data_IF_684991439629
#
_entry.id   IF_684991439629
#
_cell.length_a   1.000
_cell.length_b   1.000
_cell.length_c   1.000
_cell.angle_alpha   90.00
_cell.angle_beta   90.00
_cell.angle_gamma   90.00
#
_symmetry.space_group_name_H-M   'P 1'
#
loop_
_entity.id
_entity.type
_entity.pdbx_description
1 polymer ?
#
# COMPACT_ATOMS: atom_id res chain seq x y z
N UNK A 1 8.39 -11.43 3.97
CA UNK A 1 7.14 -11.43 2.36
C UNK A 1 7.94 -9.84 2.08
N UNK A 2 8.41 -9.80 0.67
CA UNK A 2 9.30 -8.72 0.06
C UNK A 2 7.96 -7.32 -0.27
N UNK A 3 7.06 -7.73 0.04
CA UNK A 3 5.97 -6.66 -0.89
C UNK A 3 6.11 -5.56 0.26
N UNK A 4 6.10 -4.61 -0.33
CA UNK A 4 6.39 -3.07 0.15
C UNK A 4 7.29 -2.43 0.41
N UNK A 5 8.25 -3.33 0.00
CA UNK A 5 10.08 -2.83 0.34
C UNK A 5 10.98 -2.97 -0.57
N UNK A 6 10.59 -3.23 -2.09
CA UNK A 6 10.84 -3.60 -3.06
C UNK A 6 10.96 -1.67 -4.04
N UNK A 7 11.52 -0.75 -3.48
CA UNK A 7 11.55 0.14 -4.13
C UNK A 7 11.50 0.61 -5.05
N UNK A 8 10.53 1.01 -5.71
CA UNK A 8 10.17 1.61 -7.50
C UNK A 8 11.59 2.75 -7.53
N UNK A 9 12.44 2.59 -8.13
CA UNK A 9 13.91 2.93 -9.04
C UNK A 9 14.50 2.72 -9.61
N UNK A 10 15.12 3.09 -10.56
CA UNK A 10 16.43 2.51 -11.79
C UNK A 10 17.54 2.38 -11.55
N UNK A 11 17.24 0.77 -11.35
CA UNK A 11 18.41 0.12 -10.87
C UNK A 11 19.75 -0.22 -12.01
N UNK A 12 20.71 -0.50 -11.69
CA UNK A 12 21.81 -0.62 -12.67
C UNK A 12 22.46 -1.91 -12.23
N UNK A 13 22.30 -3.08 -12.49
CA UNK A 13 22.87 -4.35 -12.70
C UNK A 13 24.20 -4.85 -13.67
N UNK A 14 25.19 -5.34 -13.00
CA UNK A 14 26.22 -5.72 -13.49
C UNK A 14 25.87 -6.86 -14.61
N UNK A 15 26.24 -7.71 -15.83
CA UNK A 15 26.21 -8.88 -15.99
C UNK A 15 26.82 -9.95 -15.65
N UNK A 16 26.01 -10.48 -15.05
CA UNK A 16 26.80 -12.04 -13.85
C UNK A 16 26.65 -11.48 -12.69
N UNK A 17 25.71 -10.43 -12.22
CA UNK A 17 25.41 -10.43 -10.92
C UNK A 17 24.82 -11.19 -10.50
N UNK A 18 25.02 -11.66 -8.85
CA UNK A 18 23.83 -12.40 -8.20
C UNK A 18 22.65 -12.37 -7.76
N UNK A 19 21.58 -13.06 -7.79
CA UNK A 19 20.08 -12.52 -7.37
C UNK A 19 20.31 -11.80 -6.03
N UNK A 20 20.97 -12.69 -5.03
CA UNK A 20 21.25 -12.01 -4.10
C UNK A 20 21.64 -10.36 -3.55
N UNK A 21 22.80 -10.25 -4.57
CA UNK A 21 23.12 -8.78 -4.60
C UNK A 21 21.87 -7.78 -5.41
N UNK A 22 21.14 -8.14 -6.15
CA UNK A 22 20.13 -7.44 -7.20
C UNK A 22 19.25 -6.86 -6.32
N UNK A 23 18.85 -8.00 -5.26
CA UNK A 23 17.38 -8.11 -4.55
C UNK A 23 18.21 -7.16 -2.93
N UNK A 24 19.61 -7.66 -2.76
CA UNK A 24 20.01 -6.81 -1.76
C UNK A 24 20.07 -5.06 -1.60
N UNK A 25 20.10 -4.64 -3.08
CA UNK A 25 20.54 -3.33 -3.82
C UNK A 25 18.97 -2.28 -3.07
N UNK A 26 17.84 -3.30 -4.18
CA UNK A 26 16.79 -2.55 -4.33
C UNK A 26 16.62 -2.46 -2.88
N UNK A 27 16.80 -3.21 -1.88
CA UNK A 27 16.22 -3.31 -0.01
C UNK A 27 16.89 -2.28 0.00
N UNK A 28 18.08 -2.21 0.00
CA UNK A 28 19.24 -0.92 0.23
C UNK A 28 18.64 0.87 0.06
N UNK A 29 18.07 0.55 -1.51
CA UNK A 29 17.35 1.84 -1.95
C UNK A 29 16.41 2.11 -0.58
N UNK A 30 15.04 0.89 -0.46
CA UNK A 30 14.17 1.33 0.43
C UNK A 30 15.02 1.81 1.61
N UNK A 31 15.93 1.23 2.14
CA UNK A 31 16.29 1.80 3.49
C UNK A 31 16.87 3.27 3.62
N UNK A 32 17.63 3.30 1.95
CA UNK A 32 17.93 4.91 2.19
C UNK A 32 16.96 5.98 2.13
N UNK A 33 15.59 5.70 1.73
CA UNK A 33 14.85 6.17 1.19
C UNK A 33 13.95 6.77 2.59
N UNK A 34 14.22 6.10 3.57
CA UNK A 34 13.32 6.43 4.73
C UNK A 34 14.22 6.83 5.53
N UNK A 35 14.13 8.01 6.27
CA UNK A 35 14.74 9.29 7.05
C UNK A 35 14.65 9.04 7.86
N UNK A 36 15.53 9.42 9.14
CA UNK A 36 15.18 10.16 10.52
C UNK A 36 13.93 10.52 11.08
N UNK A 37 13.70 11.69 9.76
CA UNK A 37 12.75 12.45 10.37
C UNK A 37 10.89 11.07 10.30
N UNK A 38 11.25 10.82 9.46
CA UNK A 38 9.99 9.77 8.92
C UNK A 38 9.47 8.77 10.02
N UNK A 39 10.80 8.42 10.50
CA UNK A 39 10.73 7.71 11.78
C UNK A 39 10.34 8.53 13.07
N UNK A 40 10.69 9.19 13.27
CA UNK A 40 9.78 10.44 14.44
C UNK A 40 8.49 10.33 14.19
N UNK A 41 8.43 10.54 12.92
CA UNK A 41 7.12 10.82 12.33
C UNK A 41 5.94 9.83 12.81
N UNK A 42 6.45 8.78 12.56
CA UNK A 42 5.58 7.18 12.91
C UNK A 42 5.62 7.32 14.19
N UNK A 43 6.39 7.24 15.21
CA UNK A 43 6.45 7.89 16.44
C UNK A 43 5.35 8.35 16.98
N UNK A 44 5.08 9.78 16.08
CA UNK A 44 3.75 10.75 16.91
C UNK A 44 3.03 10.28 16.17
N UNK A 45 2.79 9.67 14.54
CA UNK A 45 1.27 9.00 14.45
C UNK A 45 0.98 7.25 14.88
N UNK A 46 2.23 6.86 16.24
CA UNK A 46 1.84 5.69 16.66
C UNK A 46 1.44 4.52 15.63
N UNK A 47 2.76 4.87 14.55
CA UNK A 47 2.23 3.68 13.84
C UNK A 47 3.31 3.10 13.26
N UNK A 48 3.70 1.95 13.28
CA UNK A 48 4.89 1.10 12.66
C UNK A 48 5.45 1.29 11.30
N UNK A 49 6.41 1.01 11.16
CA UNK A 49 7.08 0.97 9.76
C UNK A 49 5.94 -0.08 8.60
N UNK A 50 5.65 -1.08 9.11
CA UNK A 50 4.85 -1.96 8.22
C UNK A 50 3.51 -1.20 7.95
N UNK A 51 2.82 -0.38 8.71
CA UNK A 51 1.45 -0.04 9.00
C UNK A 51 1.93 1.49 7.78
N UNK A 52 2.75 1.99 8.00
CA UNK A 52 3.19 2.76 6.97
C UNK A 52 3.28 2.58 5.68
N UNK A 53 3.81 1.24 5.46
CA UNK A 53 3.90 0.67 4.28
C UNK A 53 2.78 0.37 3.59
N UNK A 54 1.96 -0.24 4.38
CA UNK A 54 0.89 -0.88 4.09
C UNK A 54 -0.17 0.73 3.63
N UNK A 55 -0.05 1.25 4.54
CA UNK A 55 -1.05 2.52 4.31
C UNK A 55 -0.81 3.24 2.86
N UNK A 56 0.57 3.22 2.68
CA UNK A 56 1.45 4.41 1.26
C UNK A 56 1.19 3.08 0.62
N UNK A 57 0.98 1.90 0.00
CA UNK A 57 0.58 0.92 -0.79
C UNK A 57 -0.78 1.21 -1.20
N UNK A 58 -1.83 1.31 -0.53
CA UNK A 58 -3.00 1.42 -0.73
C UNK A 58 -3.23 3.01 -1.54
N UNK A 59 -2.03 4.11 -0.72
CA UNK A 59 -2.47 5.26 -1.40
C UNK A 59 -1.66 5.09 -2.66
N UNK A 60 -0.95 3.91 -3.11
CA UNK A 60 -0.20 3.68 -4.46
C UNK A 60 -1.32 3.68 -5.52
N UNK A 61 -1.55 3.02 -5.25
CA UNK A 61 -3.08 2.40 -6.46
C UNK A 61 -3.98 2.90 -6.30
N UNK A 62 -4.60 3.93 -5.17
CA UNK A 62 -5.77 4.61 -5.26
C UNK A 62 -5.28 6.12 -5.88
N UNK A 63 -4.50 6.65 -5.77
CA UNK A 63 -4.23 7.98 -6.12
C UNK A 63 -3.13 8.31 -7.10
N UNK A 64 -3.23 8.68 -7.95
CA UNK A 64 -1.64 9.14 -8.89
C UNK A 64 -1.36 9.87 -7.82
N UNK A 65 0.19 10.85 -8.46
CA UNK A 65 1.05 11.26 -7.26
C UNK A 65 0.34 12.58 -7.01
N UNK A 66 -0.58 13.36 -7.84
CA UNK A 66 -1.42 14.82 -7.36
C UNK A 66 -1.71 14.56 -6.23
N UNK A 67 -2.62 13.60 -6.01
CA UNK A 67 -3.97 13.57 -4.86
C UNK A 67 -3.23 12.38 -3.78
N UNK A 68 -2.36 12.31 -3.57
CA UNK A 68 -1.71 10.97 -2.82
C UNK A 68 -1.74 11.27 -1.11
N UNK A 69 -1.94 13.09 -0.85
CA UNK A 69 -2.27 13.47 0.35
C UNK A 69 -3.39 13.72 0.52
N UNK A 70 -4.24 13.84 -0.30
CA UNK A 70 -6.09 13.99 0.04
C UNK A 70 -6.11 12.07 0.50
N UNK A 71 -5.97 11.79 -0.60
CA UNK A 71 -6.69 10.22 -0.62
C UNK A 71 -6.05 9.43 0.75
N UNK A 72 -5.07 9.97 1.43
CA UNK A 72 -4.07 9.54 2.67
C UNK A 72 -4.89 9.89 3.82
N UNK A 73 -5.47 11.26 3.82
CA UNK A 73 -6.07 11.94 4.66
C UNK A 73 -7.71 11.19 4.97
N UNK A 74 -8.35 11.02 4.05
CA UNK A 74 -9.48 10.32 3.68
C UNK A 74 -9.40 8.90 4.59
N UNK A 75 -8.15 7.87 4.20
CA UNK A 75 -7.58 6.88 5.14
C UNK A 75 -7.54 7.00 6.64
N UNK A 76 -6.56 7.93 6.75
CA UNK A 76 -6.40 8.22 7.96
C UNK A 76 -7.98 8.44 8.87
N UNK A 77 -9.03 9.58 8.43
CA UNK A 77 -10.03 10.09 9.05
C UNK A 77 -10.71 8.65 9.36
N UNK A 78 -11.03 7.79 8.10
CA UNK A 78 -11.51 6.16 8.33
C UNK A 78 -11.05 5.24 9.51
N UNK A 79 -9.71 5.40 9.52
CA UNK A 79 -8.97 4.57 10.70
C UNK A 79 -9.46 5.26 12.09
N UNK A 80 -9.12 6.38 12.21
CA UNK A 80 -9.54 7.59 13.28
C UNK A 80 -10.83 7.07 13.49
N UNK A 81 -11.86 7.16 12.76
CA UNK A 81 -13.30 6.97 13.15
C UNK A 81 -13.66 5.53 13.55
N UNK A 82 -12.45 4.44 12.77
CA UNK A 82 -13.31 2.98 13.15
C UNK A 82 -14.03 2.89 12.38
N UNK A 83 -13.96 3.03 10.87
CA UNK A 83 -14.28 2.71 9.63
C UNK A 83 -13.71 1.76 8.83
N UNK A 84 -14.32 0.83 8.24
CA UNK A 84 -13.43 0.20 6.72
C UNK A 84 -12.65 0.98 5.83
N UNK A 85 -11.94 0.65 5.21
CA UNK A 85 -11.38 1.07 4.34
C UNK A 85 -11.77 1.40 2.69
N UNK A 86 -12.60 0.28 2.56
CA UNK A 86 -13.61 0.10 1.27
C UNK A 86 -12.29 0.27 0.10
N UNK A 87 -11.10 -0.18 -0.07
CA UNK A 87 -10.57 -0.14 -1.15
C UNK A 87 -10.58 -1.13 -1.91
N UNK A 88 -10.88 -1.58 -3.01
CA UNK A 88 -10.80 -2.54 -4.13
C UNK A 88 -9.47 -3.10 -4.44
N UNK A 89 -8.46 -2.15 -4.40
CA UNK A 89 -6.77 -2.64 -4.80
C UNK A 89 -6.13 -3.39 -3.73
N UNK A 90 -6.62 -4.02 -2.67
CA UNK A 90 -6.79 -5.08 -1.52
C UNK A 90 -7.31 -6.04 -1.92
N UNK A 91 -8.50 -6.35 -1.98
CA UNK A 91 -9.47 -7.60 -2.06
C UNK A 91 -10.99 -6.99 -1.62
N UNK A 92 -12.16 -7.03 -3.15
CA UNK A 92 -13.33 -6.95 -2.82
C UNK A 92 -14.22 -8.62 -3.47
N UNK A 93 -14.48 -8.79 -2.26
CA UNK A 93 -15.15 -10.44 -3.23
C UNK A 93 -16.10 -10.26 -3.68
N UNK A 94 -16.97 -9.27 -3.83
CA UNK A 94 -17.87 -9.18 -4.49
C UNK A 94 -17.88 -9.08 -6.21
N UNK A 95 -16.45 -8.27 -6.45
CA UNK A 95 -16.10 -7.75 -7.14
C UNK A 95 -14.46 -8.84 -7.98
N UNK A 96 -15.02 -9.89 -7.36
CA UNK A 96 -13.82 -11.12 -7.86
C UNK A 96 -12.92 -10.95 -8.84
N UNK A 97 -13.37 -10.69 -10.50
CA UNK A 97 -12.85 -10.72 -11.74
C UNK A 97 -11.91 -9.38 -11.90
N UNK A 98 -12.12 -8.20 -10.65
CA UNK A 98 -11.65 -6.47 -10.62
C UNK A 98 -10.42 -7.33 -10.36
N UNK A 99 -8.69 -6.43 -10.79
CA UNK A 99 -7.81 -6.37 -10.58
C UNK A 99 -7.47 -6.10 -9.13
N UNK A 100 -6.93 -6.79 -8.31
CA UNK A 100 -6.61 -6.61 -6.97
C UNK A 100 -6.01 -7.27 -6.66
N UNK A 101 -4.88 -7.14 -5.28
CA UNK A 101 -4.04 -7.84 -4.83
C UNK A 101 -4.07 -9.02 -4.64
N UNK A 102 -4.99 -9.71 -4.40
CA UNK A 102 -5.47 -11.29 -3.82
C UNK A 102 -5.05 -12.01 -5.18
N UNK A 103 -5.85 -11.57 -6.06
CA UNK A 103 -6.53 -12.10 -7.28
C UNK A 103 -5.02 -11.95 -8.34
N UNK A 104 -4.24 -11.25 -8.57
CA UNK A 104 -3.08 -10.67 -9.41
C UNK A 104 -1.55 -11.68 -8.31
N UNK A 105 -1.99 -11.24 -7.28
CA UNK A 105 -0.33 -11.15 -6.74
C UNK A 105 -0.74 -12.64 -5.68
N UNK A 106 -1.41 -12.62 -4.71
CA UNK A 106 -1.52 -13.79 -4.13
C UNK A 106 -2.03 -14.82 -4.62
N UNK A 107 -2.95 -15.00 -5.59
CA UNK A 107 -3.36 -16.19 -6.11
C UNK A 107 -2.59 -16.62 -7.46
N UNK A 108 -1.69 -15.51 -7.81
CA UNK A 108 -0.67 -16.05 -9.38
C UNK A 108 0.35 -17.39 -8.81
N UNK A 109 1.19 -17.40 -9.77
CA UNK A 109 1.59 -18.71 -9.83
C UNK A 109 3.39 -18.51 -8.45
N UNK A 110 3.29 -17.41 -8.65
CA UNK A 110 4.92 -16.79 -7.74
C UNK A 110 4.17 -16.71 -6.10
N UNK A 111 2.69 -16.75 -6.42
CA UNK A 111 2.23 -16.84 -4.71
C UNK A 111 1.64 -17.97 -4.25
N UNK A 112 0.27 -18.16 -3.76
CA UNK A 112 -0.30 -19.62 -3.75
C UNK A 112 -0.43 -20.48 -4.48
N UNK A 113 -0.85 -19.85 -5.84
CA UNK A 113 -0.53 -20.39 -7.12
C UNK A 113 -2.35 -20.52 -7.70
N UNK A 114 -3.03 -20.27 -6.65
CA UNK A 114 -4.68 -20.65 -6.67
C UNK A 114 -5.22 -19.85 -5.98
N UNK A 115 -6.57 -19.30 -6.18
CA UNK A 115 -7.19 -19.02 -5.09
C UNK A 115 -7.98 -19.29 -4.01
N UNK A 116 -8.23 -20.93 -4.43
CA UNK A 116 -8.38 -21.90 -3.55
C UNK A 116 -7.21 -22.19 -1.92
N UNK A 117 -6.09 -22.28 -2.60
CA UNK A 117 -4.96 -22.46 -1.79
C UNK A 117 -4.66 -21.12 -0.49
N UNK A 118 -5.47 -20.01 -0.83
CA UNK A 118 -4.82 -18.66 0.05
C UNK A 118 -5.84 -19.16 1.19
N UNK A 119 -4.75 -19.50 2.04
CA UNK A 119 -5.80 -19.60 3.96
C UNK A 119 -6.96 -18.38 3.80
N UNK A 120 -8.10 -18.74 4.05
CA UNK A 120 -9.48 -17.97 4.45
C UNK A 120 -9.35 -16.80 5.11
N UNK A 121 -8.50 -17.10 6.21
CA UNK A 121 -8.10 -15.88 7.35
C UNK A 121 -7.13 -14.81 6.52
N UNK A 122 -6.58 -15.36 5.37
CA UNK A 122 -5.65 -14.33 4.78
C UNK A 122 -6.55 -13.33 3.68
N UNK A 123 -7.27 -14.46 3.33
CA UNK A 123 -8.01 -13.11 2.51
C UNK A 123 -9.28 -12.35 3.14
N UNK A 124 -9.53 -12.65 4.11
CA UNK A 124 -10.57 -11.91 4.94
C UNK A 124 -9.65 -10.57 5.44
N UNK A 125 -8.72 -11.19 6.17
CA UNK A 125 -7.20 -9.96 6.40
C UNK A 125 -6.86 -9.01 5.79
N UNK A 126 -7.22 -9.11 4.18
CA UNK A 126 -6.88 -8.09 2.81
C UNK A 126 -8.30 -7.43 2.81
N UNK A 127 -10.02 -8.07 3.11
CA UNK A 127 -11.21 -7.46 2.84
C UNK A 127 -11.01 -6.35 3.42
N UNK A 128 -10.93 -5.02 2.98
CA UNK A 128 -11.05 -3.90 3.39
C UNK A 128 -12.42 -3.19 3.59
N UNK A 129 -13.69 -3.83 3.19
CA UNK A 129 -14.93 -3.32 3.11
C UNK A 129 -15.50 -4.67 4.28
N UNK A 130 -14.95 -5.71 4.83
CA UNK A 130 -15.32 -5.94 5.59
C UNK A 130 -14.83 -6.07 7.17
N UNK A 131 -13.65 -5.87 6.81
CA UNK A 131 -12.20 -5.57 7.96
C UNK A 131 -12.24 -4.15 8.43
N UNK A 132 -11.99 -3.69 9.34
CA UNK A 132 -11.68 -2.75 9.83
C UNK A 132 -10.36 -2.27 9.72
N UNK A 133 -9.43 -0.96 9.88
CA UNK A 133 -7.90 -0.77 10.37
C UNK A 133 -7.50 -1.28 8.79
N UNK A 134 -5.81 -1.10 8.98
CA UNK A 134 -5.35 -1.85 7.67
C UNK A 134 -5.54 -3.35 7.17
N UNK A 135 -5.11 -3.36 6.44
CA UNK A 135 -4.86 -5.03 5.54
C UNK A 135 -4.02 -5.37 5.82
N UNK A 136 -3.79 -6.77 6.17
CA UNK A 136 -2.83 -7.81 6.80
C UNK A 136 -1.40 -7.13 6.39
N UNK A 137 -0.93 -6.26 5.43
CA UNK A 137 0.15 -6.14 4.67
C UNK A 137 -0.17 -5.35 3.31
N UNK A 138 1.49 -4.70 2.89
CA UNK A 138 1.29 -3.75 1.74
C UNK A 138 0.56 -4.81 0.20
N UNK A 139 -0.15 -4.07 -0.76
CA UNK A 139 -0.91 -4.51 -1.80
C UNK A 139 0.11 -3.61 -2.98
N UNK A 140 1.33 -3.28 -2.73
CA UNK A 140 2.00 -2.76 -3.78
C UNK A 140 3.36 -2.49 -3.36
N UNK A 141 4.39 -2.17 -4.06
CA UNK A 141 5.45 -0.85 -3.52
C UNK A 141 5.58 -0.05 -3.71
N UNK A 142 4.79 0.91 -2.57
CA UNK A 142 5.07 2.22 -2.92
C UNK A 142 6.21 2.97 -2.75
N UNK A 143 6.27 4.13 -3.64
CA UNK A 143 6.67 5.16 -4.26
C UNK A 143 7.18 5.93 -3.16
N UNK A 144 7.88 6.91 -3.03
CA UNK A 144 8.42 8.00 -2.02
C UNK A 144 7.15 8.53 -1.58
N UNK A 145 6.49 9.27 -2.74
CA UNK A 145 5.31 10.53 -2.61
C UNK A 145 4.04 9.51 -1.71
N UNK A 146 3.77 8.51 -1.84
CA UNK A 146 2.96 7.97 -1.49
C UNK A 146 3.54 7.37 0.17
N UNK A 147 4.58 6.97 0.20
CA UNK A 147 5.20 6.84 1.71
C UNK A 147 5.05 8.18 2.80
N UNK A 148 5.44 9.44 1.71
CA UNK A 148 5.40 10.91 2.36
C UNK A 148 4.00 11.19 2.82
N UNK A 149 2.93 10.82 1.46
CA UNK A 149 1.60 11.20 1.60
C UNK A 149 0.74 10.23 3.34
N UNK A 150 1.61 9.14 3.32
CA UNK A 150 1.49 8.04 4.71
C UNK A 150 1.62 9.11 5.76
N UNK A 151 2.49 9.46 5.71
CA UNK A 151 3.17 10.07 7.32
C UNK A 151 2.84 11.93 7.22
N UNK A 152 2.43 12.15 6.15
CA UNK A 152 2.27 13.63 6.44
C UNK A 152 0.75 13.98 5.02
N UNK A 153 -0.16 13.28 5.65
CA UNK A 153 -1.58 13.86 4.50
C UNK A 153 -2.18 14.69 4.74
N UNK A 154 -2.82 15.18 4.09
CA UNK A 154 -3.54 16.74 3.67
C UNK A 154 -4.04 17.34 5.12
N UNK A 155 -3.61 18.39 5.54
CA UNK A 155 -4.12 18.94 6.61
C UNK A 155 -5.18 19.59 6.16
N UNK A 156 -6.30 19.71 7.87
CA UNK A 156 -7.30 20.37 7.72
C UNK A 156 -8.43 19.66 6.60
N UNK A 157 -8.20 18.38 6.04
CA UNK A 157 -9.30 17.43 5.41
C UNK A 157 -10.06 16.84 6.27
N UNK A 158 -10.96 16.64 6.54
CA UNK A 158 -12.07 15.86 7.04
C UNK A 158 -13.02 15.13 5.96
N UNK A 159 -12.40 14.59 5.50
CA UNK A 159 -13.45 13.69 4.15
C UNK A 159 -13.12 12.64 4.55
N UNK A 160 -14.04 11.44 4.17
CA UNK A 160 -14.16 10.15 4.42
C UNK A 160 -14.61 9.42 3.45
N UNK A 161 -14.67 10.21 2.28
CA UNK A 161 -14.96 9.48 1.10
C UNK A 161 -14.08 10.23 0.03
N UNK A 162 -13.86 9.68 -0.71
CA UNK A 162 -13.33 10.65 -2.32
C UNK A 162 -14.01 9.66 -3.68
N UNK A 163 -13.92 10.23 -4.93
CA UNK A 163 -14.23 9.51 -6.52
C UNK A 163 -13.79 10.10 -7.26
N UNK A 164 -13.31 9.56 -8.13
CA UNK A 164 -12.43 10.09 -9.65
C UNK A 164 -13.94 10.04 -10.80
N UNK A 165 -14.09 11.59 -11.50
CA UNK A 165 -14.91 11.43 -12.51
C UNK A 165 -13.82 10.89 -13.91
N UNK A 166 -14.86 10.96 -14.57
CA UNK A 166 -14.59 10.54 -15.98
C UNK A 166 -13.23 11.26 -16.34
N UNK A 167 -12.80 11.83 -15.94
CA UNK A 167 -11.43 12.84 -16.54
C UNK A 167 -10.75 12.55 -15.48
N UNK A 168 -10.86 11.79 -14.41
CA UNK A 168 -9.67 11.44 -13.25
C UNK A 168 -9.78 12.58 -12.36
N UNK A 169 -10.49 13.58 -12.06
CA UNK A 169 -10.72 14.34 -11.29
C UNK A 169 -11.08 13.63 -9.95
N UNK A 170 -10.91 14.17 -8.89
CA UNK A 170 -11.06 13.75 -7.20
C UNK A 170 -11.93 14.98 -6.65
N UNK A 171 -12.88 13.97 -6.03
CA UNK A 171 -14.24 14.89 -5.07
C UNK A 171 -14.17 13.94 -4.17
#
# INVERSE_FOLDING_TARGET
KAEGYLFPDTYEFFVGDTVYNMVAKIYGEFDNKITAEMYARMDELDMTLTEVVTLASLVQEEAGNEYSKMVSAVFHNRLASGMTLGSNVAWDKEKADDNNYIYDSMAGPYGYGSWDAIPAELREAYDTYTHTGLPAGPVSNPGLLSIEAALWPEENCDYLYFQTDTLGNYH
#
